data_IF_513814291857
#
_entry.id   IF_513814291857
#
_cell.length_a   1.000
_cell.length_b   1.000
_cell.length_c   1.000
_cell.angle_alpha   90.00
_cell.angle_beta   90.00
_cell.angle_gamma   90.00
#
_symmetry.space_group_name_H-M   'P 1'
#
loop_
_entity.id
_entity.type
_entity.pdbx_description
1 polymer ?
#
# COMPACT_ATOMS: atom_id res chain seq x y z
N UNK A 1 0.29 -13.38 2.59
CA UNK A 1 0.84 -12.43 2.77
C UNK A 1 1.43 -11.50 1.87
N UNK A 2 1.89 -10.37 1.62
CA UNK A 2 1.96 -9.45 0.17
C UNK A 2 3.56 -8.81 0.58
N UNK A 3 3.70 -7.86 -0.57
CA UNK A 3 4.76 -6.79 -0.33
C UNK A 3 6.14 -7.38 0.11
N UNK A 4 6.95 -6.58 0.28
CA UNK A 4 8.18 -6.50 0.28
C UNK A 4 9.14 -6.07 2.08
N UNK A 5 7.86 -6.17 2.53
CA UNK A 5 8.42 -5.67 4.38
C UNK A 5 9.37 -5.44 4.59
N UNK A 6 10.40 -6.57 4.73
CA UNK A 6 11.44 -6.21 5.32
C UNK A 6 12.81 -4.48 4.59
N UNK A 7 11.67 -4.20 3.71
CA UNK A 7 12.49 -2.99 2.87
C UNK A 7 11.66 -1.76 4.42
N UNK A 8 10.74 -1.89 4.97
CA UNK A 8 10.30 -0.91 6.30
C UNK A 8 11.57 -1.23 7.29
N UNK A 9 11.94 -2.43 7.47
CA UNK A 9 12.41 -2.80 9.21
C UNK A 9 14.11 -2.25 8.10
N UNK A 10 14.44 -2.15 7.37
CA UNK A 10 15.90 -1.95 6.78
C UNK A 10 15.82 -0.63 6.97
N UNK A 11 14.88 0.37 6.28
CA UNK A 11 14.87 1.87 6.09
C UNK A 11 14.80 1.99 7.92
N UNK A 12 13.79 1.65 8.59
CA UNK A 12 14.04 2.25 10.27
C UNK A 12 15.31 1.63 10.84
N UNK A 13 16.13 0.89 10.65
CA UNK A 13 17.16 1.07 11.35
C UNK A 13 18.41 1.19 10.87
N UNK A 14 18.01 2.19 9.72
CA UNK A 14 19.35 3.11 8.24
C UNK A 14 18.98 4.19 8.74
N UNK A 15 17.48 4.55 8.81
CA UNK A 15 17.09 5.96 9.24
C UNK A 15 17.82 6.57 10.78
N UNK A 16 17.45 5.29 11.98
CA UNK A 16 17.58 5.50 12.92
C UNK A 16 19.42 5.47 13.53
N UNK A 17 20.49 5.21 12.25
CA UNK A 17 21.85 5.27 12.67
C UNK A 17 21.64 3.92 13.48
N UNK A 18 21.20 2.79 13.34
CA UNK A 18 21.46 1.60 14.42
C UNK A 18 22.44 0.09 13.33
N UNK A 19 22.23 0.86 12.09
CA UNK A 19 23.01 -0.45 10.96
C UNK A 19 24.31 -0.64 10.79
N UNK A 20 25.18 0.15 11.44
CA UNK A 20 27.18 0.10 11.04
C UNK A 20 27.43 -1.20 11.21
N UNK A 21 27.11 -1.57 12.04
CA UNK A 21 27.90 -3.07 12.66
C UNK A 21 27.05 -4.29 12.25
N UNK A 22 25.94 -4.04 11.40
CA UNK A 22 25.17 -5.42 11.05
C UNK A 22 24.79 -5.85 9.40
N UNK A 23 24.87 -3.79 8.95
CA UNK A 23 24.33 -4.02 7.58
C UNK A 23 25.78 -4.08 6.43
N UNK A 24 25.77 -4.47 5.48
CA UNK A 24 26.68 -4.42 4.23
C UNK A 24 25.75 -3.56 3.32
N UNK A 25 25.85 -2.10 3.55
CA UNK A 25 25.08 -1.21 2.53
C UNK A 25 25.38 -1.19 1.15
N UNK A 26 26.27 -1.79 0.42
CA UNK A 26 26.19 -2.05 -0.82
C UNK A 26 25.44 -3.48 -1.18
N UNK A 27 25.31 -4.25 -0.26
CA UNK A 27 24.28 -5.15 -0.98
C UNK A 27 23.16 -5.03 -0.05
N UNK A 28 23.23 -4.32 0.48
CA UNK A 28 21.32 -3.36 0.91
C UNK A 28 20.71 -3.23 -0.16
N UNK A 29 21.54 -1.95 -0.65
CA UNK A 29 21.31 -1.23 -1.99
C UNK A 29 21.11 -2.32 -3.32
N UNK A 30 21.70 -3.47 -3.34
CA UNK A 30 21.70 -3.75 -4.38
C UNK A 30 19.96 -5.10 -4.26
N UNK A 31 19.94 -5.54 -3.37
CA UNK A 31 18.78 -6.03 -2.80
C UNK A 31 17.36 -5.57 -3.11
N UNK A 32 17.70 -3.90 -2.21
CA UNK A 32 16.29 -2.89 -2.26
C UNK A 32 16.37 -2.77 -3.96
N UNK A 33 16.93 -2.26 -4.97
CA UNK A 33 16.95 -2.51 -6.44
C UNK A 33 16.31 -3.60 -6.71
N UNK A 34 17.01 -4.99 -6.25
CA UNK A 34 16.53 -5.72 -7.00
C UNK A 34 14.58 -6.06 -7.13
N UNK A 35 14.77 -6.19 -5.56
CA UNK A 35 13.17 -6.50 -5.01
C UNK A 35 12.06 -6.01 -5.67
N UNK A 36 12.67 -4.56 -5.85
CA UNK A 36 11.84 -2.92 -6.19
C UNK A 36 11.50 -3.15 -7.91
N UNK A 37 12.18 -3.75 -8.74
CA UNK A 37 12.33 -3.57 -10.19
C UNK A 37 12.48 -4.92 -10.51
N UNK A 38 12.58 -5.96 -10.61
CA UNK A 38 12.93 -7.42 -11.10
C UNK A 38 11.67 -8.40 -10.70
N UNK A 39 11.60 -9.02 -11.67
CA UNK A 39 10.35 -10.21 -11.24
C UNK A 39 11.15 -10.83 -10.60
N UNK A 40 9.70 -11.22 -8.91
CA UNK A 40 10.44 -12.31 -8.14
C UNK A 40 10.18 -13.27 -8.26
N UNK A 41 10.79 -14.68 -7.24
CA UNK A 41 10.30 -15.97 -7.62
C UNK A 41 9.65 -16.74 -6.58
N UNK A 42 9.38 -15.67 -5.62
CA UNK A 42 8.60 -16.31 -4.43
C UNK A 42 7.95 -15.11 -3.87
N UNK A 43 6.63 -15.18 -3.01
CA UNK A 43 6.18 -14.05 -2.31
C UNK A 43 6.34 -13.11 -2.02
N UNK A 44 6.52 -12.27 -2.63
CA UNK A 44 7.11 -10.76 -1.98
C UNK A 44 6.07 -9.81 -3.35
N UNK A 45 7.00 -9.14 -3.52
CA UNK A 45 6.24 -8.17 -5.03
C UNK A 45 6.85 -8.91 -6.17
N UNK A 46 5.81 -9.60 -6.50
CA UNK A 46 6.13 -11.03 -7.54
C UNK A 46 6.24 -10.80 -8.87
N UNK A 47 5.44 -9.39 -9.65
CA UNK A 47 5.46 -8.62 -10.69
C UNK A 47 5.88 -7.17 -10.66
N UNK A 48 6.72 -6.31 -10.06
CA UNK A 48 7.72 -5.06 -10.07
C UNK A 48 7.44 -4.29 -11.08
N UNK A 49 8.16 -4.94 -12.87
CA UNK A 49 7.71 -4.61 -14.27
C UNK A 49 6.00 -4.04 -14.36
N UNK A 50 5.61 -5.03 -13.96
CA UNK A 50 4.21 -4.56 -14.43
C UNK A 50 3.59 -3.90 -13.34
N UNK A 51 3.63 -3.20 -12.06
CA UNK A 51 3.28 -2.38 -11.00
C UNK A 51 3.99 -0.96 -11.69
N UNK A 52 4.83 -0.85 -12.12
CA UNK A 52 5.64 0.21 -12.55
C UNK A 52 5.07 0.70 -14.01
N UNK A 53 5.20 -0.43 -14.84
CA UNK A 53 4.33 0.08 -15.97
C UNK A 53 2.89 0.85 -16.42
N UNK A 54 2.15 0.14 -15.04
CA UNK A 54 0.56 0.74 -14.90
C UNK A 54 0.87 1.96 -13.64
N UNK A 55 2.05 2.18 -12.88
CA UNK A 55 1.46 2.40 -11.15
C UNK A 55 0.60 2.21 -10.70
N UNK A 56 0.29 0.97 -10.65
CA UNK A 56 -0.78 0.55 -9.72
C UNK A 56 -0.81 -1.02 -10.21
N UNK A 57 -1.09 -1.80 -9.19
CA UNK A 57 -1.15 -3.55 -9.78
C UNK A 57 -2.55 -3.57 -10.11
N UNK A 58 -2.61 -4.25 -11.45
CA UNK A 58 -3.79 -4.38 -12.18
C UNK A 58 -4.30 -5.66 -11.57
N UNK A 59 -6.04 -5.35 -11.13
CA UNK A 59 -6.96 -6.31 -10.90
C UNK A 59 -6.86 -7.60 -11.49
N UNK A 60 -6.46 -7.04 -13.19
CA UNK A 60 -7.08 -8.42 -13.90
C UNK A 60 -5.03 -9.22 -14.42
N UNK A 61 -4.46 -8.64 -13.48
CA UNK A 61 -3.07 -9.35 -13.70
C UNK A 61 -2.85 -10.09 -12.62
N UNK A 62 -3.43 -9.40 -11.48
CA UNK A 62 -3.49 -9.59 -9.66
C UNK A 62 -4.67 -9.51 -8.74
N UNK A 63 -5.53 -10.43 -8.45
CA UNK A 63 -7.03 -10.18 -7.83
C UNK A 63 -7.04 -9.25 -6.67
N UNK A 64 -5.73 -9.55 -5.82
CA UNK A 64 -5.55 -9.38 -4.77
C UNK A 64 -4.59 -7.51 -4.68
N UNK A 65 -4.42 -6.96 -5.87
CA UNK A 65 -4.52 -6.19 -6.54
C UNK A 65 -4.17 -4.40 -5.84
N UNK A 66 -5.31 -4.10 -4.83
CA UNK A 66 -5.45 -3.04 -3.76
C UNK A 66 -4.06 -2.88 -2.92
N UNK A 67 -4.59 -4.11 -2.01
CA UNK A 67 -3.74 -4.26 -0.84
C UNK A 67 -2.09 -4.32 -1.64
N UNK A 68 -2.01 -4.89 -2.52
CA UNK A 68 -0.46 -4.95 -3.41
C UNK A 68 -0.06 -3.67 -3.81
N UNK A 69 -0.88 -2.89 -4.48
CA UNK A 69 -0.87 -1.44 -5.21
C UNK A 69 -0.01 -0.47 -2.98
N UNK A 70 -0.91 -1.02 -2.33
CA UNK A 70 -0.96 -0.04 -1.18
C UNK A 70 0.21 -0.84 -0.68
N UNK A 71 0.67 -1.83 -0.45
CA UNK A 71 1.82 -2.25 0.25
C UNK A 71 3.00 -1.70 -0.77
N UNK A 72 2.72 -2.10 -1.89
CA UNK A 72 4.18 -1.18 -2.44
C UNK A 72 4.43 0.16 -2.58
N UNK A 73 3.86 0.80 -3.07
CA UNK A 73 3.51 2.44 -2.26
C UNK A 73 4.64 2.60 -0.84
N UNK A 74 3.75 2.23 0.12
CA UNK A 74 4.79 1.85 1.48
C UNK A 74 6.11 1.39 1.16
N UNK A 75 6.34 0.20 0.70
CA UNK A 75 7.48 -0.55 0.71
C UNK A 75 8.76 0.34 -0.43
N UNK A 76 7.88 1.22 -0.91
CA UNK A 76 8.68 2.21 -2.13
C UNK A 76 9.14 3.35 -1.06
N UNK A 77 8.37 4.06 -0.49
CA UNK A 77 8.79 5.00 0.77
C UNK A 77 10.20 4.63 1.19
N UNK A 78 9.95 3.16 2.05
CA UNK A 78 11.01 2.83 2.40
C UNK A 78 12.22 2.59 1.96
N UNK A 79 12.47 1.92 0.99
CA UNK A 79 13.31 2.55 -0.05
C UNK A 79 13.70 4.03 -0.36
N UNK A 80 12.85 4.65 -0.69
CA UNK A 80 13.20 5.73 -1.24
C UNK A 80 14.03 6.70 -0.13
N UNK A 81 13.84 6.38 1.38
CA UNK A 81 14.80 6.66 2.75
C UNK A 81 15.67 6.19 2.70
N UNK A 82 16.19 4.68 2.28
CA UNK A 82 17.16 4.38 2.46
C UNK A 82 18.31 5.05 1.21
N UNK A 83 17.47 5.33 0.11
CA UNK A 83 18.53 5.43 -1.35
C UNK A 83 18.91 6.94 -1.35
N UNK A 84 18.32 7.95 -0.01
CA UNK A 84 18.45 9.17 0.60
C UNK A 84 19.47 8.86 1.88
N UNK A 85 19.73 8.11 2.78
CA UNK A 85 20.26 8.44 3.34
C UNK A 85 21.93 7.69 2.34
N UNK A 86 22.08 7.13 1.82
CA UNK A 86 22.98 6.57 1.24
C UNK A 86 23.46 7.97 -0.27
N UNK A 87 22.32 8.64 0.31
CA UNK A 87 23.43 9.85 -1.45
C UNK A 87 22.93 9.91 -2.34
N UNK A 88 22.02 8.45 -2.46
CA UNK A 88 21.34 8.78 -4.21
C UNK A 88 20.18 9.24 -3.70
N UNK A 89 20.45 10.71 -4.19
CA UNK A 89 19.61 11.81 -4.45
C UNK A 89 17.83 11.46 -5.30
N UNK A 90 18.55 11.20 -6.72
CA UNK A 90 17.87 10.76 -7.97
C UNK A 90 16.89 9.21 -7.67
N UNK A 91 17.59 8.26 -7.00
CA UNK A 91 17.17 6.94 -7.16
C UNK A 91 15.91 7.23 -6.01
N UNK A 92 16.40 8.15 -4.75
CA UNK A 92 15.18 8.62 -3.42
C UNK A 92 14.38 8.76 -4.34
N UNK A 93 14.64 9.89 -5.19
CA UNK A 93 13.00 10.69 -5.97
C UNK A 93 12.57 9.99 -6.49
N UNK A 94 12.72 8.80 -7.40
CA UNK A 94 12.09 7.89 -8.61
C UNK A 94 11.20 7.26 -7.16
N UNK A 95 12.02 6.69 -6.07
CA UNK A 95 10.88 5.73 -5.68
C UNK A 95 9.75 6.46 -4.57
N UNK A 96 10.37 7.61 -3.85
CA UNK A 96 8.93 8.77 -3.34
C UNK A 96 7.91 9.10 -4.47
N UNK A 97 8.32 9.05 -5.71
CA UNK A 97 7.54 9.36 -6.56
C UNK A 97 6.51 8.22 -6.63
N UNK A 98 7.16 7.39 -6.62
CA UNK A 98 6.48 5.61 -6.22
C UNK A 98 5.27 5.16 -5.50
N UNK A 99 5.72 5.88 -4.77
CA UNK A 99 5.07 5.98 -3.35
C UNK A 99 3.87 6.40 -3.03
N UNK A 100 3.42 7.77 -3.75
CA UNK A 100 2.35 8.21 -3.86
C UNK A 100 1.51 7.46 -4.92
N UNK A 101 1.88 6.34 -6.11
CA UNK A 101 1.06 5.87 -6.60
C UNK A 101 -0.33 4.89 -5.96
N UNK A 102 -0.37 5.18 -4.71
CA UNK A 102 -1.62 4.48 -4.09
C UNK A 102 -2.86 5.47 -4.18
N UNK A 103 -2.50 6.63 -4.96
CA UNK A 103 -3.43 7.81 -5.52
C UNK A 103 -4.32 7.01 -6.99
N UNK A 104 -3.91 6.36 -7.44
CA UNK A 104 -3.82 6.09 -8.46
C UNK A 104 -5.12 5.14 -8.14
N UNK A 105 -5.17 4.58 -7.55
CA UNK A 105 -6.71 3.25 -7.45
C UNK A 105 -7.72 3.94 -6.17
N UNK A 106 -6.87 5.31 -5.71
CA UNK A 106 -8.78 6.01 -4.89
C UNK A 106 -9.47 6.62 -5.51
N UNK A 107 -10.67 6.30 -5.34
CA UNK A 107 -11.97 6.70 -5.95
C UNK A 107 -12.53 7.90 -4.85
N UNK A 108 -12.41 9.45 -5.17
CA UNK A 108 -12.71 10.77 -4.69
C UNK A 108 -14.05 10.25 -4.24
N UNK A 109 -15.26 9.74 -4.90
CA UNK A 109 -16.55 10.15 -4.85
C UNK A 109 -17.03 8.64 -3.95
N UNK A 110 -16.51 7.51 -4.07
CA UNK A 110 -16.45 6.52 -2.80
C UNK A 110 -15.79 6.55 -1.39
N UNK A 111 -14.60 7.20 -1.94
CA UNK A 111 -13.22 7.37 -0.92
C UNK A 111 -12.73 6.24 -0.45
N UNK A 112 -12.31 5.42 -1.79
CA UNK A 112 -12.14 4.03 -1.22
C UNK A 112 -10.78 3.68 -2.00
N UNK A 113 -9.76 2.85 -1.46
CA UNK A 113 -8.75 2.13 -2.48
C UNK A 113 -9.59 1.09 -3.26
N UNK A 114 -9.57 2.03 -4.74
CA UNK A 114 -10.77 0.48 -5.47
C UNK A 114 -9.79 -0.05 -6.68
N UNK A 115 -9.67 -1.12 -6.89
CA UNK A 115 -8.45 -2.23 -7.81
C UNK A 115 -9.12 -1.59 -9.30
N UNK A 116 -8.10 -1.59 -10.25
CA UNK A 116 -8.19 -0.95 -11.67
C UNK A 116 -7.44 -2.49 -12.50
N UNK A 117 -8.30 -2.27 -13.39
CA UNK A 117 -7.56 -3.31 -14.50
C UNK A 117 -6.93 -2.06 -15.65
N UNK A 118 -5.98 -3.39 -16.05
CA UNK A 118 -4.97 -2.66 -17.19
C UNK A 118 -5.26 -1.61 -18.29
N UNK A 119 -6.92 -2.15 -18.71
CA UNK A 119 -7.62 -1.27 -19.46
C UNK A 119 -8.36 0.40 -18.71
N UNK A 120 -7.64 0.54 -16.83
CA UNK A 120 -7.78 1.50 -16.68
C UNK A 120 -9.53 1.68 -15.58
N UNK A 121 -10.05 0.54 -15.89
CA UNK A 121 -11.43 0.19 -15.45
C UNK A 121 -11.63 0.02 -13.99
N UNK A 122 -12.43 0.93 -13.14
CA UNK A 122 -12.65 1.06 -11.66
C UNK A 122 -13.23 -0.41 -11.06
N UNK A 123 -13.05 -1.27 -10.14
CA UNK A 123 -13.39 -2.15 -9.26
C UNK A 123 -14.06 -1.67 -8.37
N UNK A 124 -14.85 -0.78 -7.79
CA UNK A 124 -15.36 -0.32 -6.22
C UNK A 124 -16.16 -1.06 -6.16
N UNK A 125 -16.38 -1.60 -4.57
CA UNK A 125 -17.28 -2.17 -4.26
C UNK A 125 -19.00 -1.10 -4.82
N UNK A 126 -19.86 -2.21 -5.60
CA UNK A 126 -20.79 -1.15 -6.06
C UNK A 126 -22.20 -1.39 -5.71
N UNK A 127 -22.04 -2.10 -4.27
CA UNK A 127 -23.62 -2.46 -3.50
C UNK A 127 -23.08 -2.88 -2.07
N UNK A 128 -24.23 -2.27 -1.13
CA UNK A 128 -23.41 -2.57 0.53
C UNK A 128 -23.16 -4.00 1.04
N UNK A 129 -23.82 -5.03 0.31
CA UNK A 129 -23.16 -6.38 0.58
C UNK A 129 -22.02 -7.19 0.42
N UNK A 130 -21.31 -6.19 -1.09
CA UNK A 130 -20.04 -6.40 -1.39
C UNK A 130 -18.92 -5.65 -0.27
N UNK A 131 -19.30 -4.23 0.89
CA UNK A 131 -18.31 -4.03 1.49
C UNK A 131 -18.37 -4.94 2.31
N UNK A 132 -19.59 -6.00 2.73
CA UNK A 132 -19.33 -6.76 3.91
C UNK A 132 -19.01 -8.11 3.64
N UNK A 133 -18.43 -8.68 2.75
CA UNK A 133 -17.47 -9.96 2.73
C UNK A 133 -16.47 -9.83 2.96
N UNK A 134 -16.81 -10.96 3.99
CA UNK A 134 -15.60 -11.10 4.90
C UNK A 134 -14.41 -12.14 3.55
N UNK A 135 -13.09 -11.43 3.68
CA UNK A 135 -11.99 -12.05 2.47
C UNK A 135 -12.51 -11.75 1.11
N UNK A 136 -12.96 -10.38 0.60
CA UNK A 136 -13.06 -10.17 -0.31
C UNK A 136 -11.85 -10.32 -1.34
N UNK A 137 -11.54 -10.71 -2.32
CA UNK A 137 -9.99 -10.87 -3.02
C UNK A 137 -9.53 -9.93 -4.13
N UNK A 138 -10.26 -8.69 -4.21
CA UNK A 138 -9.72 -7.35 -4.43
C UNK A 138 -8.82 -7.08 -3.13
N UNK A 139 -8.78 -7.84 -1.95
CA UNK A 139 -7.75 -7.37 -0.99
C UNK A 139 -7.19 -8.93 0.05
N UNK A 140 -6.36 -8.78 0.35
CA UNK A 140 -5.44 -9.54 1.04
C UNK A 140 -5.97 -9.81 2.49
N UNK A 141 -6.70 -10.91 2.67
CA UNK A 141 -7.50 -10.87 4.09
C UNK A 141 -7.89 -10.12 4.83
N UNK A 142 -9.08 -9.60 4.07
CA UNK A 142 -9.70 -8.40 4.61
C UNK A 142 -10.86 -7.74 3.51
N UNK A 143 -11.04 -6.72 3.31
CA UNK A 143 -12.02 -5.89 2.28
C UNK A 143 -11.63 -4.40 2.52
N UNK A 144 -12.45 -3.96 1.50
CA UNK A 144 -11.68 -1.99 1.34
C UNK A 144 -12.45 -1.06 2.38
N UNK A 145 -12.47 -1.65 3.48
CA UNK A 145 -12.97 -1.05 5.03
C UNK A 145 -11.66 -1.05 5.60
N UNK A 146 -10.76 -1.95 5.70
CA UNK A 146 -9.67 -2.23 6.01
C UNK A 146 -8.86 -1.77 5.57
N UNK A 147 -8.62 -1.78 4.20
CA UNK A 147 -7.39 -0.94 3.58
C UNK A 147 -7.73 0.22 3.09
N UNK A 148 -8.82 1.10 3.49
CA UNK A 148 -9.26 2.16 3.30
C UNK A 148 -8.09 3.29 4.22
N UNK A 149 -7.76 2.68 5.16
CA UNK A 149 -6.84 4.01 5.69
C UNK A 149 -5.21 3.63 5.94
N UNK A 150 -5.00 2.56 4.49
CA UNK A 150 -3.55 1.84 4.70
C UNK A 150 -2.94 2.93 3.67
N UNK A 151 -2.40 4.25 4.50
CA UNK A 151 -1.18 5.17 3.86
C UNK A 151 -0.40 5.36 4.53
N UNK A 152 0.55 4.79 5.84
CA UNK A 152 1.20 4.91 6.97
C UNK A 152 1.80 5.97 6.64
N UNK A 153 3.34 5.87 5.24
CA UNK A 153 3.71 6.81 5.10
C UNK A 153 3.01 8.30 4.51
N UNK A 154 2.17 7.97 4.16
CA UNK A 154 1.97 10.30 3.65
C UNK A 154 0.29 9.86 4.27
N UNK A 155 0.13 9.70 5.81
CA UNK A 155 -1.39 10.06 6.43
C UNK A 155 -2.16 11.61 5.87
N UNK A 156 -0.95 12.57 6.18
CA UNK A 156 -1.58 14.26 5.75
C UNK A 156 -2.21 14.08 4.64
N UNK A 157 -1.92 13.16 3.41
CA UNK A 157 -1.98 13.19 1.86
C UNK A 157 -3.56 12.21 2.05
N UNK A 158 -3.56 11.27 3.03
CA UNK A 158 -4.96 10.49 3.06
C UNK A 158 -6.18 11.24 3.57
N UNK A 159 -5.25 12.04 4.93
CA UNK A 159 -6.67 13.21 4.97
C UNK A 159 -7.24 14.13 4.06
N UNK A 160 -6.15 14.19 2.97
CA UNK A 160 -6.72 15.79 2.15
C UNK A 160 -7.53 15.01 1.28
N UNK A 161 -7.39 13.37 0.63
CA UNK A 161 -8.00 12.40 -0.22
C UNK A 161 -9.29 12.68 0.29
N UNK A 162 -9.78 12.12 1.73
CA UNK A 162 -10.76 12.02 1.96
C UNK A 162 -12.00 13.46 2.31
N UNK A 163 -11.13 14.95 1.94
CA UNK A 163 -11.62 16.13 2.09
C UNK A 163 -11.10 16.74 3.54
N UNK A 164 -10.47 16.07 3.90
CA UNK A 164 -9.40 17.21 5.19
C UNK A 164 -9.99 16.09 6.66
N UNK A 165 -9.43 16.89 7.58
CA UNK A 165 -9.49 16.27 8.99
C UNK A 165 -10.94 15.70 9.38
N UNK A 166 -12.17 16.77 9.53
CA UNK A 166 -13.12 16.73 9.83
C UNK A 166 -13.96 15.53 9.21
N UNK A 167 -13.61 15.17 8.14
CA UNK A 167 -14.67 13.84 7.30
C UNK A 167 -13.64 13.09 7.70
N UNK A 168 -12.46 12.70 7.72
CA UNK A 168 -11.57 12.06 7.97
C UNK A 168 -11.98 11.12 9.36
N UNK A 169 -12.20 11.86 10.72
CA UNK A 169 -12.53 11.55 11.85
C UNK A 169 -13.94 10.72 11.39
N UNK A 170 -14.57 11.37 11.33
CA UNK A 170 -15.80 10.83 10.65
C UNK A 170 -16.07 9.63 10.28
N UNK A 171 -15.14 9.30 9.49
CA UNK A 171 -15.02 8.33 9.16
C UNK A 171 -14.65 6.83 9.39
N UNK A 172 -13.87 7.06 10.14
CA UNK A 172 -13.37 6.70 11.50
C UNK A 172 -14.53 5.98 12.39
N UNK A 173 -14.97 7.02 12.82
CA UNK A 173 -16.32 6.88 13.53
C UNK A 173 -16.89 5.90 13.27
N UNK A 174 -17.27 5.85 11.78
CA UNK A 174 -18.18 5.06 11.50
C UNK A 174 -17.35 4.15 11.31
N UNK A 175 -16.59 3.79 10.76
CA UNK A 175 -15.67 2.24 10.99
C UNK A 175 -16.12 1.77 11.67
N UNK A 176 -15.42 2.74 12.88
CA UNK A 176 -15.69 1.86 14.58
C UNK A 176 -17.28 1.63 15.51
N UNK A 177 -17.45 2.21 14.91
CA UNK A 177 -19.05 2.01 15.83
C UNK A 177 -19.84 0.91 15.00
N UNK A 178 -19.85 1.02 13.23
CA UNK A 178 -20.29 -0.35 12.71
C UNK A 178 -19.93 -1.57 12.99
N UNK A 179 -18.44 -1.40 13.36
CA UNK A 179 -17.40 -2.66 13.40
C UNK A 179 -17.88 -2.97 15.07
N UNK A 180 -18.78 -2.37 15.58
CA UNK A 180 -19.33 -2.49 17.30
C UNK A 180 -20.46 -3.41 17.33
N UNK A 181 -21.94 -2.94 16.27
CA UNK A 181 -23.16 -3.28 15.87
C UNK A 181 -22.90 -4.69 15.20
N UNK A 182 -22.10 -5.09 14.83
CA UNK A 182 -22.15 -6.17 14.08
C UNK A 182 -22.44 -7.73 14.53
N UNK A 183 -23.10 -8.77 14.34
CA UNK A 183 -23.73 -9.76 14.91
C UNK A 183 -22.47 -10.60 15.25
N UNK A 184 -21.42 -10.77 14.91
CA UNK A 184 -20.51 -11.79 15.02
C UNK A 184 -18.83 -11.52 15.73
N UNK A 185 -19.09 -9.87 16.59
CA UNK A 185 -18.09 -9.40 16.43
C UNK A 185 -17.08 -10.75 17.33
N UNK A 186 -15.60 -10.81 17.10
CA UNK A 186 -14.38 -10.54 17.62
C UNK A 186 -13.75 -9.63 16.17
N UNK A 187 -14.50 -9.14 15.38
CA UNK A 187 -13.70 -8.36 14.22
C UNK A 187 -13.93 -9.60 13.19
N UNK A 188 -14.64 -9.20 12.12
CA UNK A 188 -14.19 -8.68 10.86
C UNK A 188 -15.65 -8.21 10.33
N UNK A 189 -15.56 -7.17 9.64
CA UNK A 189 -16.47 -6.56 8.67
C UNK A 189 -17.63 -5.95 9.23
N UNK A 190 -18.22 -4.95 9.53
CA UNK A 190 -19.73 -4.10 9.71
C UNK A 190 -20.72 -4.12 8.42
#
# INVERSE_FOLDING_TARGET
MIGSHADIILSDLIMKHEHDQYLNMTQVLEALRNVANTVQKHDSRFDPPTYIKYQYVPFDMDEYSASLTLSYAYDDWAIGNVMYAAGLIDEAQEYYNRSQWFENIFDNTKKFFCPRNSTGSILCPSSEIEYLIPFDYRYTEGDAWHYRFFVPHNTPRLVDLFGGAKFFAQELDTFFIRSRDWPTTTIPNP
#
